data_IF_215724572054
#
_entry.id   IF_215724572054
#
_cell.length_a   1.000
_cell.length_b   1.000
_cell.length_c   1.000
_cell.angle_alpha   90.00
_cell.angle_beta   90.00
_cell.angle_gamma   90.00
#
_symmetry.space_group_name_H-M   'P 1'
#
loop_
_entity.id
_entity.type
_entity.pdbx_description
1 polymer ?
#
# COMPACT_ATOMS: atom_id res chain seq x y z
N UNK A 1 8.05 -24.70 3.79
CA UNK A 1 9.16 -23.84 3.27
C UNK A 1 8.59 -22.71 4.95
N UNK A 2 9.10 -21.76 5.42
CA UNK A 2 9.37 -20.47 6.18
C UNK A 2 8.51 -19.52 5.36
N UNK A 3 7.15 -19.01 5.79
CA UNK A 3 6.74 -18.10 4.69
C UNK A 3 7.77 -16.85 5.69
N UNK A 4 7.36 -15.69 4.87
CA UNK A 4 7.97 -14.18 5.54
C UNK A 4 6.99 -14.21 6.93
N UNK A 5 7.35 -13.39 7.55
CA UNK A 5 6.79 -12.61 8.76
C UNK A 5 5.45 -11.75 8.30
N UNK A 6 4.53 -12.13 8.47
CA UNK A 6 3.63 -10.91 8.53
C UNK A 6 4.02 -9.43 8.73
N UNK A 7 4.00 -8.18 8.11
CA UNK A 7 4.54 -7.25 8.01
C UNK A 7 3.69 -5.88 7.60
N UNK A 8 4.05 -4.64 8.21
CA UNK A 8 3.23 -3.54 8.24
C UNK A 8 4.45 -2.60 7.61
N UNK A 9 3.67 -1.93 6.07
CA UNK A 9 4.47 -1.07 6.05
C UNK A 9 3.97 0.58 6.14
N UNK A 10 4.36 1.64 6.71
CA UNK A 10 3.88 2.93 6.53
C UNK A 10 4.39 3.88 5.54
N UNK A 11 3.65 5.02 4.91
CA UNK A 11 4.23 5.96 4.38
C UNK A 11 3.90 7.02 4.58
N UNK A 12 3.60 8.56 4.83
CA UNK A 12 3.25 9.63 5.45
C UNK A 12 3.71 10.41 3.44
N UNK A 13 2.60 10.80 2.45
CA UNK A 13 2.90 11.28 1.79
C UNK A 13 2.86 12.71 2.02
N UNK A 14 3.85 13.66 2.04
CA UNK A 14 3.59 15.31 2.65
C UNK A 14 2.90 16.02 1.47
N UNK A 15 1.83 17.13 2.38
CA UNK A 15 1.47 18.17 1.29
C UNK A 15 0.56 17.39 0.00
N UNK A 16 -0.24 16.79 0.04
CA UNK A 16 -0.70 16.12 -0.77
C UNK A 16 -1.99 16.68 -1.16
N UNK A 17 -2.74 17.40 -0.55
CA UNK A 17 -4.25 18.18 -0.17
C UNK A 17 -3.81 19.49 -1.30
N UNK A 18 -2.42 19.83 -0.97
CA UNK A 18 -2.09 21.18 -1.71
C UNK A 18 -0.96 21.25 -2.75
N UNK A 19 -0.91 19.73 -3.35
CA UNK A 19 -0.33 19.60 -4.22
C UNK A 19 -0.74 19.16 -5.60
N UNK A 20 -0.30 20.47 -6.42
CA UNK A 20 -0.23 20.11 -8.06
C UNK A 20 0.00 18.47 -8.52
N UNK A 21 0.56 18.09 -7.74
CA UNK A 21 1.13 16.36 -8.41
C UNK A 21 -0.12 15.66 -7.96
N UNK A 22 0.11 15.20 -9.16
CA UNK A 22 -0.91 13.53 -9.49
C UNK A 22 -0.17 12.02 -8.93
N UNK A 23 1.24 11.71 -8.74
CA UNK A 23 1.76 11.32 -7.92
C UNK A 23 2.45 11.12 -7.42
N UNK A 24 2.37 10.03 -6.50
CA UNK A 24 3.28 10.43 -5.00
C UNK A 24 4.02 8.82 -4.82
N UNK A 25 5.39 8.77 -4.47
CA UNK A 25 5.90 7.50 -4.38
C UNK A 25 7.17 7.29 -3.01
N UNK A 26 7.26 6.91 -1.91
CA UNK A 26 7.58 6.32 -1.26
C UNK A 26 9.13 5.79 -1.59
N UNK A 27 9.64 5.80 -0.84
CA UNK A 27 10.80 5.36 -0.27
C UNK A 27 10.98 3.74 -0.60
N UNK A 28 11.99 3.28 -0.96
CA UNK A 28 12.03 1.74 -1.28
C UNK A 28 12.69 0.88 0.14
N UNK A 29 11.55 -0.14 0.79
CA UNK A 29 12.16 -0.55 1.84
C UNK A 29 12.23 -1.92 1.61
N UNK A 30 13.34 -2.69 2.28
CA UNK A 30 13.75 -4.35 2.52
C UNK A 30 13.05 -4.88 3.75
N UNK A 31 12.36 -5.55 3.92
CA UNK A 31 10.93 -6.07 4.63
C UNK A 31 11.87 -7.81 4.62
N UNK A 32 11.92 -8.68 5.54
CA UNK A 32 12.25 -10.18 5.07
C UNK A 32 12.79 -10.25 3.84
N UNK A 33 13.85 -9.55 3.73
CA UNK A 33 14.26 -9.51 2.32
C UNK A 33 13.58 -9.10 0.94
N UNK A 34 12.31 -9.01 1.03
CA UNK A 34 11.45 -8.43 -0.28
C UNK A 34 11.53 -6.93 -0.20
N UNK A 35 11.95 -6.49 -1.43
CA UNK A 35 12.10 -4.63 -1.34
C UNK A 35 10.41 -4.46 -1.74
N UNK A 36 9.90 -3.50 -1.33
CA UNK A 36 8.63 -2.73 -0.94
C UNK A 36 8.84 -1.41 -1.69
N UNK A 37 7.66 -0.60 -1.93
CA UNK A 37 7.85 0.19 -2.47
C UNK A 37 5.72 1.05 -2.10
N UNK A 38 5.42 1.85 -1.56
CA UNK A 38 3.79 2.51 -1.91
C UNK A 38 4.02 3.47 -2.85
N UNK A 39 2.87 3.45 -4.16
CA UNK A 39 2.79 4.28 -4.76
C UNK A 39 1.49 4.50 -4.83
N UNK A 40 1.05 5.87 -5.27
CA UNK A 40 0.03 6.53 -4.55
C UNK A 40 -0.31 7.76 -6.06
N UNK A 41 -1.35 7.28 -6.77
CA UNK A 41 -1.67 8.62 -7.66
C UNK A 41 -3.23 8.86 -7.86
N UNK A 42 -3.37 10.01 -8.41
CA UNK A 42 -4.80 10.65 -8.32
C UNK A 42 -5.56 9.77 -10.02
N UNK A 43 -6.51 9.14 -10.23
CA UNK A 43 -6.62 8.51 -11.68
C UNK A 43 -7.58 9.91 -12.28
N UNK A 44 -8.35 10.74 -11.40
CA UNK A 44 -9.24 11.76 -11.75
C UNK A 44 -9.61 12.48 -10.49
N UNK A 45 -10.16 13.35 -10.77
CA UNK A 45 -10.24 14.50 -9.50
C UNK A 45 -10.93 13.99 -8.49
N UNK A 46 -11.70 12.98 -8.54
CA UNK A 46 -12.45 11.66 -7.37
C UNK A 46 -12.01 10.76 -6.93
N UNK A 47 -10.75 10.22 -7.19
CA UNK A 47 -10.51 8.97 -7.12
C UNK A 47 -8.43 8.80 -6.82
N UNK A 48 -8.29 8.07 -6.16
CA UNK A 48 -7.03 7.42 -5.32
C UNK A 48 -6.98 5.99 -5.86
N UNK A 49 -6.06 5.41 -6.80
CA UNK A 49 -4.86 4.26 -6.71
C UNK A 49 -3.77 4.38 -5.95
N UNK A 50 -3.88 3.06 -5.38
CA UNK A 50 -2.43 2.94 -4.41
C UNK A 50 -2.04 1.31 -4.83
N UNK A 51 -1.15 1.49 -4.90
CA UNK A 51 -0.34 0.25 -4.78
C UNK A 51 0.93 -0.24 -4.15
N UNK A 52 1.02 -1.27 -3.46
CA UNK A 52 1.95 -1.83 -2.89
C UNK A 52 3.12 -2.54 -3.65
N UNK A 53 4.29 -2.03 -4.35
CA UNK A 53 5.01 -2.85 -5.02
C UNK A 53 6.23 -3.62 -4.69
N UNK A 54 6.55 -4.66 -5.16
CA UNK A 54 7.28 -5.59 -4.74
C UNK A 54 8.84 -6.42 -5.87
N UNK A 55 9.60 -6.41 -5.45
CA UNK A 55 10.87 -6.57 -6.21
C UNK A 55 11.83 -7.62 -5.22
N UNK A 56 12.87 -8.26 -5.86
CA UNK A 56 13.45 -9.28 -4.88
C UNK A 56 12.79 -10.54 -4.47
N UNK A 57 11.83 -10.65 -5.11
CA UNK A 57 10.72 -12.17 -4.20
C UNK A 57 11.53 -13.25 -4.29
N UNK A 58 11.03 -14.35 -3.34
CA UNK A 58 11.48 -15.47 -3.18
C UNK A 58 10.83 -16.27 -4.50
N UNK A 59 11.63 -17.65 -4.71
CA UNK A 59 11.54 -18.44 -6.09
C UNK A 59 10.14 -19.17 -6.33
N UNK A 60 9.16 -19.21 -5.03
CA UNK A 60 8.04 -19.80 -5.07
C UNK A 60 6.91 -19.05 -5.09
N UNK A 61 5.73 -19.65 -5.88
CA UNK A 61 4.51 -18.82 -5.88
C UNK A 61 4.50 -18.07 -4.21
N UNK A 62 4.71 -17.35 -3.67
CA UNK A 62 3.98 -16.72 -2.40
C UNK A 62 3.11 -15.78 -3.00
N UNK A 63 1.86 -16.15 -2.09
CA UNK A 63 1.09 -15.39 -2.08
C UNK A 63 1.16 -14.07 -0.98
N UNK A 64 0.21 -13.00 -1.25
CA UNK A 64 -0.08 -11.84 -0.02
C UNK A 64 -1.40 -11.69 -0.18
N UNK A 65 -1.84 -10.84 0.72
CA UNK A 65 -3.27 -10.97 1.14
C UNK A 65 -2.81 -9.11 1.47
N UNK A 66 -3.10 -8.40 0.67
CA UNK A 66 -2.64 -7.07 1.97
C UNK A 66 -3.93 -5.98 1.97
N UNK A 67 -3.75 -5.78 3.38
CA UNK A 67 -5.13 -4.73 4.03
C UNK A 67 -4.02 -3.21 3.70
N UNK A 68 -4.77 -2.62 3.18
CA UNK A 68 -4.83 -1.12 2.78
C UNK A 68 -5.66 -0.13 3.49
N UNK A 69 -4.77 0.63 4.82
CA UNK A 69 -5.23 1.87 5.61
C UNK A 69 -4.61 2.96 5.60
N UNK A 70 -6.02 3.44 5.91
CA UNK A 70 -5.64 5.15 5.72
C UNK A 70 -5.96 5.99 7.21
N UNK A 71 -4.84 6.37 7.72
CA UNK A 71 -4.67 7.46 8.84
C UNK A 71 -5.61 8.53 9.10
N UNK A 72 -6.25 8.83 9.83
CA UNK A 72 -7.16 9.96 9.65
C UNK A 72 -6.69 10.46 11.31
N UNK A 73 -7.88 11.91 11.42
CA UNK A 73 -8.01 12.46 12.64
C UNK A 73 -8.76 11.81 13.32
N UNK A 74 -9.28 10.92 13.35
CA UNK A 74 -10.46 9.89 13.60
C UNK A 74 -9.85 8.34 14.22
N UNK A 75 -8.54 8.02 13.61
CA UNK A 75 -8.21 6.62 13.62
C UNK A 75 -7.52 6.54 12.41
N UNK A 76 -7.80 5.23 12.60
CA UNK A 76 -7.26 4.57 11.36
C UNK A 76 -8.40 3.50 10.17
N UNK A 77 -8.72 3.73 9.40
CA UNK A 77 -9.56 3.56 7.95
C UNK A 77 -9.44 2.09 7.01
N UNK A 78 -9.77 1.15 6.92
CA UNK A 78 -9.61 0.10 6.02
C UNK A 78 -10.38 1.07 5.01
N UNK A 79 -9.59 1.09 3.77
CA UNK A 79 -9.70 1.73 2.43
C UNK A 79 -10.01 0.16 1.18
N UNK A 80 -9.47 -0.74 1.59
CA UNK A 80 -9.41 -1.82 0.68
C UNK A 80 -8.50 -3.01 1.34
N UNK A 81 -8.78 -3.91 0.28
CA UNK A 81 -8.17 -5.56 0.77
C UNK A 81 -7.82 -5.68 -0.90
N UNK A 82 -6.63 -6.25 -1.28
CA UNK A 82 -6.06 -6.70 -2.18
C UNK A 82 -5.76 -8.59 -1.90
N UNK A 83 -5.79 -9.14 -2.68
CA UNK A 83 -5.00 -10.87 -2.94
C UNK A 83 -4.50 -11.10 -3.98
N UNK A 84 -3.01 -11.96 -4.44
CA UNK A 84 -2.53 -12.06 -5.48
C UNK A 84 -1.53 -12.73 -4.95
N UNK A 85 -0.50 -12.55 -6.52
CA UNK A 85 0.85 -13.16 -5.78
C UNK A 85 1.88 -12.11 -5.42
N UNK A 86 2.71 -12.49 -4.78
CA UNK A 86 3.86 -11.60 -4.61
C UNK A 86 4.51 -10.93 -5.82
N UNK A 87 4.38 -11.26 -6.84
CA UNK A 87 4.88 -10.61 -8.10
C UNK A 87 3.99 -9.29 -9.06
N UNK A 88 2.51 -9.45 -8.48
CA UNK A 88 1.76 -8.62 -8.89
C UNK A 88 1.94 -7.39 -8.16
N UNK A 89 1.46 -6.26 -8.66
CA UNK A 89 1.16 -5.34 -7.93
C UNK A 89 0.27 -5.31 -7.17
N UNK A 90 -0.23 -4.98 -5.73
CA UNK A 90 -1.43 -5.08 -5.06
C UNK A 90 -2.20 -3.99 -4.99
N UNK A 91 -3.13 -3.51 -5.81
CA UNK A 91 -3.16 -2.34 -6.33
C UNK A 91 -4.76 -2.25 -5.43
N UNK A 92 -4.93 -0.91 -5.24
CA UNK A 92 -6.92 -0.43 -4.64
C UNK A 92 -6.96 1.23 -5.30
N UNK A 93 -8.39 1.02 -5.23
CA UNK A 93 -8.88 2.64 -5.80
C UNK A 93 -9.65 2.84 -4.17
N UNK A 94 -9.91 3.99 -4.15
CA UNK A 94 -10.81 4.59 -3.67
C UNK A 94 -10.94 6.20 -3.33
N UNK A 95 -12.11 6.52 -2.77
CA UNK A 95 -12.09 7.96 -3.00
C UNK A 95 -11.83 8.81 -2.79
N UNK A 96 -11.13 9.84 -3.15
CA UNK A 96 -10.68 11.15 -2.69
C UNK A 96 -11.66 12.02 -1.78
N UNK A 97 -11.28 11.57 -0.15
CA UNK A 97 -12.45 12.25 0.31
C UNK A 97 -11.09 12.84 1.33
N UNK A 98 -11.49 14.36 1.89
CA UNK A 98 -10.94 15.17 2.31
C UNK A 98 -10.55 14.33 4.26
N UNK A 99 -11.47 13.38 4.60
CA UNK A 99 -11.00 13.18 5.68
C UNK A 99 -9.67 12.57 5.62
N UNK A 100 -9.30 12.15 4.84
CA UNK A 100 -8.16 11.47 4.29
C UNK A 100 -6.52 12.13 4.75
N UNK A 101 -6.66 13.10 4.82
CA UNK A 101 -5.50 14.60 4.52
C UNK A 101 -5.60 14.75 6.45
N UNK A 102 -4.41 14.27 6.85
CA UNK A 102 -3.99 14.87 8.28
C UNK A 102 -3.00 16.18 8.09
N UNK A 103 -3.56 17.57 8.59
CA UNK A 103 -2.88 18.84 7.93
C UNK A 103 -2.02 18.45 6.44
N UNK A 104 -3.18 18.00 5.47
CA UNK A 104 -2.60 18.18 4.43
C UNK A 104 -1.77 16.88 3.35
N UNK A 105 -1.49 15.88 4.93
CA UNK A 105 -0.70 14.83 4.85
C UNK A 105 -1.53 14.07 4.34
N UNK A 106 -1.47 12.77 3.49
CA UNK A 106 -2.06 11.09 3.21
C UNK A 106 -0.85 10.38 3.71
N UNK A 107 -1.56 9.17 5.14
CA UNK A 107 -0.86 8.51 5.45
C UNK A 107 -1.39 7.24 4.85
N UNK A 108 -0.81 5.97 4.37
CA UNK A 108 -1.06 4.92 3.99
C UNK A 108 -0.24 4.03 4.84
N UNK A 109 -1.13 3.01 5.46
CA UNK A 109 -0.62 1.54 5.82
C UNK A 109 -0.97 0.60 4.94
N UNK A 110 -0.13 -0.41 4.75
CA UNK A 110 -0.12 -1.50 4.50
C UNK A 110 0.02 -3.07 5.05
N UNK A 111 -0.67 -3.70 5.45
CA UNK A 111 -0.97 -4.88 6.41
C UNK A 111 -0.57 -6.12 5.51
N UNK A 112 0.71 -6.52 5.64
CA UNK A 112 0.72 -7.75 4.61
C UNK A 112 0.83 -9.12 5.24
N UNK A 113 -0.06 -10.30 4.71
CA UNK A 113 -0.12 -11.46 5.51
C UNK A 113 0.55 -11.88 4.15
N UNK A 114 1.37 -13.19 4.76
CA UNK A 114 1.71 -14.33 3.69
C UNK A 114 0.89 -16.00 3.28
N UNK A 115 0.63 -16.16 2.07
CA UNK A 115 0.30 -17.56 2.19
C UNK A 115 0.94 -18.41 0.86
N UNK A 116 1.06 -19.74 0.97
CA UNK A 116 1.21 -20.77 0.12
C UNK A 116 -0.37 -20.97 -0.42
N UNK A 117 -0.64 -20.88 -1.39
CA UNK A 117 -1.89 -21.61 -2.15
C UNK A 117 -1.58 -23.38 -2.17
N UNK A 118 -2.20 -23.75 -1.59
CA UNK A 118 -2.16 -25.55 -1.92
C UNK A 118 -2.87 -25.81 -3.41
N UNK A 119 -2.64 -26.42 -4.55
CA UNK A 119 -3.34 -27.05 -5.58
C UNK A 119 -3.99 -27.85 -5.10
#
# INVERSE_FOLDING_TARGET
MNLPEKFMLSHTFRNVQHSNRNTFCGPRETINGIECCLLCHKTNESEWQCCLGSSNYPPSPLHWKVEYKIRTENGVETVGTTDGTIRDSAKITFRDDPKYYVDGNLTIECHVEFYEKCE
#
